data_IF_560590256574
#
_entry.id   IF_560590256574
#
_cell.length_a   1.000
_cell.length_b   1.000
_cell.length_c   1.000
_cell.angle_alpha   90.00
_cell.angle_beta   90.00
_cell.angle_gamma   90.00
#
_symmetry.space_group_name_H-M   'P 1'
#
loop_
_entity.id
_entity.type
_entity.pdbx_description
1 polymer ?
#
# COMPACT_ATOMS: atom_id res chain seq x y z
N UNK A 1 -3.44 3.98 -7.65
CA UNK A 1 -4.30 2.39 -7.89
C UNK A 1 -3.46 1.39 -7.94
N UNK A 2 -2.16 1.48 -8.02
CA UNK A 2 -0.72 0.31 -8.41
C UNK A 2 -1.07 -0.03 -6.22
N UNK A 3 0.23 1.13 -5.34
CA UNK A 3 0.14 0.69 -4.63
C UNK A 3 -0.82 0.37 -3.58
N UNK A 4 -2.30 0.57 -3.89
CA UNK A 4 -3.33 0.28 -3.25
C UNK A 4 -3.07 -1.29 -3.35
N UNK A 5 -3.23 -1.79 -4.44
CA UNK A 5 -3.16 -3.34 -5.10
C UNK A 5 -2.17 -4.16 -4.78
N UNK A 6 -1.09 -3.36 -4.46
CA UNK A 6 0.17 -4.32 -3.56
C UNK A 6 0.45 -4.21 -1.78
N UNK A 7 -0.23 -2.90 -1.48
CA UNK A 7 -0.78 -2.93 -0.17
C UNK A 7 -1.74 -4.12 -0.07
N UNK A 8 -2.62 -4.55 -0.79
CA UNK A 8 -3.81 -5.62 -0.21
C UNK A 8 -2.87 -6.98 -0.63
N UNK A 9 -2.30 -6.70 -1.79
CA UNK A 9 -1.26 -8.21 -1.77
C UNK A 9 -0.65 -8.35 -0.66
N UNK A 10 -0.05 -7.57 -0.04
CA UNK A 10 0.69 -7.36 1.03
C UNK A 10 0.09 -8.10 2.34
N UNK A 11 -1.10 -7.87 2.53
CA UNK A 11 -2.26 -8.23 3.34
C UNK A 11 -2.37 -9.78 3.14
N UNK A 12 -2.80 -10.04 2.09
CA UNK A 12 -2.89 -11.60 1.29
C UNK A 12 -1.60 -12.51 1.61
N UNK A 13 -0.04 -12.12 1.67
CA UNK A 13 1.10 -12.60 1.35
C UNK A 13 1.02 -12.87 3.19
N UNK A 14 0.79 -11.61 3.93
CA UNK A 14 0.77 -11.85 5.29
C UNK A 14 -0.55 -13.12 6.17
N UNK A 15 -1.31 -12.55 5.70
CA UNK A 15 -2.50 -13.60 6.24
C UNK A 15 -1.75 -15.20 5.77
N UNK A 16 -0.94 -15.02 4.38
CA UNK A 16 -1.18 -16.84 4.21
C UNK A 16 0.07 -17.42 4.89
N UNK A 17 1.15 -16.56 5.25
CA UNK A 17 2.64 -16.91 5.50
C UNK A 17 2.81 -16.42 7.14
N UNK A 18 2.11 -15.65 7.99
CA UNK A 18 2.09 -15.68 8.88
C UNK A 18 3.40 -14.06 8.98
N UNK A 19 3.47 -13.51 7.88
CA UNK A 19 5.06 -12.13 7.92
C UNK A 19 4.39 -12.03 6.57
N UNK A 20 5.32 -10.41 6.71
CA UNK A 20 5.45 -9.32 5.90
C UNK A 20 6.28 -10.00 4.96
N UNK A 21 6.07 -9.47 3.71
CA UNK A 21 7.33 -9.80 2.59
C UNK A 21 8.59 -8.54 2.82
N UNK A 22 9.93 -9.23 2.65
CA UNK A 22 11.13 -8.89 2.83
C UNK A 22 11.82 -8.81 4.38
N UNK A 23 10.97 -9.53 5.36
CA UNK A 23 11.76 -9.15 6.79
C UNK A 23 13.16 -9.85 6.80
N UNK A 24 13.23 -11.10 6.17
CA UNK A 24 14.52 -12.03 6.08
C UNK A 24 15.20 -11.30 4.80
N UNK A 25 16.47 -10.93 4.39
CA UNK A 25 17.62 -10.76 3.39
C UNK A 25 17.73 -12.36 2.62
N UNK A 26 17.70 -13.44 3.48
CA UNK A 26 17.73 -14.29 2.72
C UNK A 26 16.24 -14.87 2.02
N UNK A 27 15.22 -14.28 2.22
CA UNK A 27 13.65 -14.90 1.68
C UNK A 27 13.39 -13.63 0.51
N UNK A 28 13.60 -12.48 0.15
CA UNK A 28 13.19 -11.66 -0.60
C UNK A 28 13.32 -12.24 -2.02
N UNK A 29 14.11 -13.23 -2.50
CA UNK A 29 14.31 -13.85 -3.92
C UNK A 29 13.19 -14.78 -3.72
N UNK A 30 12.51 -15.47 -2.69
CA UNK A 30 11.02 -15.89 -2.80
C UNK A 30 9.91 -14.86 -2.71
N UNK A 31 9.91 -14.04 -1.89
CA UNK A 31 8.88 -12.96 -1.57
C UNK A 31 8.25 -12.50 -2.62
N UNK A 32 9.73 -11.95 -3.52
CA UNK A 32 9.17 -11.24 -4.47
C UNK A 32 8.11 -12.05 -5.91
N UNK A 33 8.30 -13.03 -5.89
CA UNK A 33 7.30 -14.18 -7.05
C UNK A 33 5.82 -14.19 -6.19
N UNK A 34 6.39 -14.64 -4.91
CA UNK A 34 4.52 -14.87 -3.80
C UNK A 34 4.24 -13.25 -4.44
N UNK A 35 4.85 -12.39 -4.09
CA UNK A 35 3.86 -10.72 -3.57
C UNK A 35 3.44 -11.02 -4.96
N UNK A 36 3.72 -10.83 -6.58
CA UNK A 36 3.39 -10.77 -8.00
C UNK A 36 2.51 -11.76 -7.97
N UNK A 37 2.42 -13.09 -7.28
CA UNK A 37 1.02 -13.92 -7.40
C UNK A 37 0.15 -13.28 -6.87
N UNK A 38 0.23 -13.08 -5.22
CA UNK A 38 -1.04 -12.47 -4.66
C UNK A 38 -1.42 -11.00 -5.22
N UNK A 39 -0.75 -10.05 -5.83
CA UNK A 39 -1.03 -8.78 -6.42
C UNK A 39 -1.95 -9.39 -7.87
N UNK A 40 -1.60 -10.36 -8.77
CA UNK A 40 -2.39 -10.97 -9.60
C UNK A 40 -3.88 -11.66 -9.02
N UNK A 41 -3.87 -12.64 -8.23
CA UNK A 41 -4.62 -12.62 -7.31
C UNK A 41 -5.75 -11.16 -6.94
N UNK A 42 -5.52 -10.62 -6.50
CA UNK A 42 -5.89 -9.37 -5.82
C UNK A 42 -6.43 -8.51 -7.29
N UNK A 43 -6.10 -8.39 -8.33
CA UNK A 43 -6.48 -8.29 -9.41
C UNK A 43 -7.43 -8.31 -10.01
N UNK A 44 -7.32 -9.70 -10.17
CA UNK A 44 -8.78 -10.75 -10.19
C UNK A 44 -9.55 -10.89 -9.90
N UNK A 45 -9.36 -10.54 -8.40
CA UNK A 45 -10.77 -10.03 -7.36
C UNK A 45 -11.38 -9.28 -7.79
N UNK A 46 -10.65 -7.84 -8.09
CA UNK A 46 -10.89 -6.47 -8.59
C UNK A 46 -11.66 -6.53 -9.93
N UNK A 47 -11.97 -7.76 -10.75
CA UNK A 47 -12.52 -7.40 -12.43
C UNK A 47 -11.23 -6.72 -12.98
N UNK A 48 -9.91 -6.68 -12.49
CA UNK A 48 -9.09 -5.71 -13.17
C UNK A 48 -7.58 -6.55 -14.16
N UNK A 49 -8.96 -7.63 -14.88
CA UNK A 49 -8.03 -8.48 -15.68
C UNK A 49 -7.55 -8.23 -17.07
N UNK A 50 -5.73 -8.22 -17.34
CA UNK A 50 -4.70 -7.78 -17.87
C UNK A 50 -4.16 -6.18 -17.35
N UNK A 51 -4.59 -5.73 -16.19
CA UNK A 51 -3.45 -4.19 -15.99
C UNK A 51 -2.46 -5.44 -15.19
N UNK A 52 -1.20 -5.01 -15.58
CA UNK A 52 0.10 -5.21 -15.21
C UNK A 52 1.02 -4.18 -14.33
N UNK A 53 1.08 -4.63 -13.00
CA UNK A 53 2.23 -4.42 -12.09
C UNK A 53 3.28 -4.17 -12.66
N UNK A 54 3.98 -2.93 -12.35
CA UNK A 54 5.43 -3.01 -12.58
C UNK A 54 6.10 -4.10 -11.32
N UNK A 55 7.12 -4.32 -12.36
CA UNK A 55 8.26 -5.31 -11.14
C UNK A 55 8.93 -4.70 -10.68
N UNK A 56 9.25 -3.59 -10.81
CA UNK A 56 10.18 -2.73 -9.95
C UNK A 56 9.51 -2.35 -9.02
N UNK A 57 8.44 -1.79 -8.66
CA UNK A 57 7.11 -1.82 -7.86
C UNK A 57 6.93 -2.78 -7.16
N UNK A 58 7.01 -4.19 -7.70
CA UNK A 58 7.03 -5.21 -6.76
C UNK A 58 8.28 -5.75 -6.32
N UNK A 59 9.33 -5.97 -6.22
CA UNK A 59 10.78 -5.28 -5.70
C UNK A 59 10.70 -4.91 -4.75
N UNK A 60 10.48 -3.52 -4.82
CA UNK A 60 10.22 -2.19 -4.02
C UNK A 60 9.46 -2.29 -2.58
N UNK A 61 8.38 -2.92 -3.11
CA UNK A 61 7.24 -3.04 -1.62
C UNK A 61 8.14 -4.50 -1.24
N UNK A 62 8.74 -5.22 -1.67
CA UNK A 62 9.15 -6.37 -0.47
C UNK A 62 10.33 -5.40 -0.17
N UNK A 63 11.53 -4.60 0.01
CA UNK A 63 12.50 -3.72 -0.20
C UNK A 63 12.12 -2.80 1.08
N UNK A 64 10.43 -2.47 0.94
CA UNK A 64 10.23 -1.58 2.29
C UNK A 64 10.03 -2.86 3.12
N UNK A 65 10.05 -3.90 3.31
CA UNK A 65 10.40 -5.08 4.49
C UNK A 65 9.36 -4.27 5.92
N UNK A 66 8.47 -4.05 5.29
CA UNK A 66 6.85 -4.05 6.86
C UNK A 66 7.86 -2.65 7.77
N UNK A 67 8.50 -1.69 6.81
CA UNK A 67 9.30 -0.88 7.89
C UNK A 67 8.63 0.62 8.02
N UNK A 68 7.80 1.38 9.31
CA UNK A 68 7.37 2.43 9.69
C UNK A 68 8.34 3.42 9.55
N UNK A 69 8.72 4.20 8.20
CA UNK A 69 9.33 5.53 8.37
C UNK A 69 8.87 6.96 9.19
N UNK A 70 10.13 6.99 9.89
CA UNK A 70 9.05 8.52 10.64
C UNK A 70 9.19 9.68 10.00
N UNK A 71 9.24 10.19 9.10
CA UNK A 71 8.80 10.87 8.25
C UNK A 71 7.60 11.09 7.43
N UNK A 72 7.44 9.66 7.05
CA UNK A 72 5.78 9.16 6.22
C UNK A 72 4.96 9.02 7.74
N UNK A 73 5.12 8.55 8.35
CA UNK A 73 4.16 8.53 9.67
C UNK A 73 4.06 9.65 10.66
N UNK A 74 4.80 10.77 10.26
CA UNK A 74 4.54 11.97 10.42
C UNK A 74 3.97 12.59 9.87
N UNK A 75 4.00 12.55 8.41
CA UNK A 75 3.30 13.13 7.07
C UNK A 75 1.30 12.49 7.15
N UNK A 76 1.46 11.30 7.17
CA UNK A 76 0.31 10.46 7.18
C UNK A 76 -0.86 11.13 8.44
N UNK A 77 -0.19 10.91 9.84
CA UNK A 77 -0.33 11.48 11.04
C UNK A 77 -1.18 12.64 11.04
N UNK A 78 -0.38 13.48 10.21
CA UNK A 78 -0.81 15.13 9.92
C UNK A 78 -2.40 15.03 8.93
N UNK A 79 -2.21 14.16 8.04
CA UNK A 79 -2.99 14.21 7.15
C UNK A 79 -4.58 13.42 7.75
N UNK A 80 -4.76 12.38 9.17
CA UNK A 80 -5.33 11.74 9.26
C UNK A 80 -6.02 12.73 10.40
N UNK A 81 -5.11 13.12 11.04
CA UNK A 81 -5.52 14.05 12.21
C UNK A 81 -6.24 15.33 11.98
N UNK A 82 -5.94 15.75 10.84
CA UNK A 82 -6.86 16.96 10.44
C UNK A 82 -8.68 16.27 10.02
N UNK A 83 -8.16 15.15 9.14
CA UNK A 83 -9.56 14.42 8.59
C UNK A 83 -10.53 14.33 9.86
N UNK A 84 -10.21 13.53 11.04
CA UNK A 84 -10.50 13.43 12.37
C UNK A 84 -11.70 15.12 12.73
N UNK A 85 -10.59 16.60 12.93
CA UNK A 85 -11.39 17.51 13.13
C UNK A 85 -11.90 17.97 12.13
N UNK A 86 -11.60 17.37 10.75
CA UNK A 86 -12.95 17.97 10.16
C UNK A 86 -14.58 17.54 10.68
N UNK A 87 -14.46 15.83 10.46
CA UNK A 87 -15.57 14.74 11.07
C UNK A 87 -16.46 15.66 12.52
N UNK A 88 -14.87 15.91 13.23
CA UNK A 88 -15.77 15.84 14.65
C UNK A 88 -16.22 17.55 14.93
N UNK A 89 -15.65 18.78 14.36
CA UNK A 89 -16.46 20.17 13.84
C UNK A 89 -17.63 20.20 13.50
N UNK A 90 -17.56 19.56 12.12
CA UNK A 90 -18.59 19.19 11.07
C UNK A 90 -18.05 20.09 10.40
N UNK A 91 -16.74 21.02 9.96
CA UNK A 91 -16.12 22.38 9.44
C UNK A 91 -15.56 21.67 8.18
N UNK A 92 -15.15 21.91 7.36
CA UNK A 92 -14.55 21.73 6.09
C UNK A 92 -15.02 20.40 5.15
N UNK A 93 -15.10 20.04 4.19
CA UNK A 93 -15.03 18.82 3.80
C UNK A 93 -14.07 17.80 3.84
N UNK A 94 -14.37 16.62 4.10
CA UNK A 94 -13.80 15.40 4.75
C UNK A 94 -13.04 14.56 3.08
N UNK A 95 -11.76 14.26 3.05
CA UNK A 95 -11.52 13.39 1.66
C UNK A 95 -12.87 12.31 1.09
N UNK A 96 -12.96 12.09 0.25
CA UNK A 96 -14.17 11.27 -0.16
C UNK A 96 -13.38 9.86 -0.70
N UNK A 97 -12.86 8.54 -0.03
CA UNK A 97 -12.60 6.98 -0.32
C UNK A 97 -11.15 7.05 0.47
N UNK A 98 -10.08 6.54 -0.80
CA UNK A 98 -8.54 6.19 0.02
C UNK A 98 -7.75 7.10 -0.08
N UNK A 99 -6.95 7.88 0.40
CA UNK A 99 -5.83 8.83 0.33
C UNK A 99 -4.93 7.70 0.55
N UNK A 100 -3.55 8.36 -0.42
CA UNK A 100 -2.46 7.33 -0.98
C UNK A 100 -0.94 8.13 -0.87
N UNK A 101 -0.46 8.09 -0.30
CA UNK A 101 0.82 9.30 -0.30
C UNK A 101 1.96 8.17 -0.66
N UNK A 102 3.18 8.45 -1.33
CA UNK A 102 3.99 7.78 -2.20
C UNK A 102 5.24 9.39 -1.45
N UNK A 103 6.05 8.09 -0.32
CA UNK A 103 7.21 8.97 -0.18
C UNK A 103 8.53 9.63 -1.33
N UNK A 104 8.62 8.30 -2.01
CA UNK A 104 9.78 8.45 -2.65
C UNK A 104 9.55 9.33 -4.06
N UNK A 105 7.89 9.94 -5.04
CA UNK A 105 8.27 11.03 -5.42
C UNK A 105 7.83 12.17 -4.96
N UNK A 106 7.10 11.97 -3.44
CA UNK A 106 6.33 12.97 -2.86
C UNK A 106 5.23 13.37 -3.04
N UNK A 107 4.31 12.33 -4.35
CA UNK A 107 3.05 12.81 -4.72
C UNK A 107 1.65 11.73 -3.90
N UNK A 108 0.71 12.18 -4.11
CA UNK A 108 -0.54 11.75 -3.43
C UNK A 108 -1.63 11.73 -4.21
N UNK A 109 -2.78 10.93 -4.32
CA UNK A 109 -3.78 10.71 -4.83
C UNK A 109 -4.70 9.93 -3.70
N UNK A 110 -6.11 10.86 -4.04
CA UNK A 110 -7.26 10.32 -3.81
C UNK A 110 -8.11 9.40 -4.46
N UNK A 111 -8.37 8.08 -3.90
CA UNK A 111 -8.93 6.99 -5.10
C UNK A 111 -10.53 6.85 -4.40
N UNK A 112 -11.49 6.99 -5.22
CA UNK A 112 -12.81 6.45 -5.00
C UNK A 112 -12.81 5.09 -5.60
N UNK A 113 -13.27 3.86 -4.20
CA UNK A 113 -12.63 2.85 -4.59
C UNK A 113 -14.52 2.12 -4.59
#
# INVERSE_FOLDING_TARGET
MNFYVLLRAVDRLAANYSRLPGIFDSEIGEDVPRLKEAAVSVLSDMGLKGSSLSEDLIAEVCRFAGAEIHPVAAFIGGVASQEVIKLVTKQFVPLNGTFIFNGIDLKSQVLAL
#
